data_IF_593339465367
#
_entry.id   IF_593339465367
#
_cell.length_a   1.000
_cell.length_b   1.000
_cell.length_c   1.000
_cell.angle_alpha   90.00
_cell.angle_beta   90.00
_cell.angle_gamma   90.00
#
_symmetry.space_group_name_H-M   'P 1'
#
loop_
_entity.id
_entity.type
_entity.pdbx_description
1 polymer ?
#
# COMPACT_ATOMS: atom_id res chain seq x y z
N UNK A 1 50.70 -30.07 -11.89
CA UNK A 1 49.85 -30.23 -13.09
C UNK A 1 48.28 -30.23 -12.15
N UNK A 2 47.21 -29.50 -12.15
CA UNK A 2 45.77 -29.69 -11.83
C UNK A 2 45.51 -29.78 -10.26
N UNK A 3 45.17 -28.82 -10.05
CA UNK A 3 43.74 -28.85 -10.19
C UNK A 3 43.29 -27.26 -9.93
N UNK A 4 42.88 -26.32 -10.78
CA UNK A 4 42.33 -25.08 -10.36
C UNK A 4 41.14 -24.86 -10.84
N UNK A 5 40.10 -25.29 -10.69
CA UNK A 5 38.49 -25.20 -10.74
C UNK A 5 37.54 -25.02 -10.07
N UNK A 6 36.96 -23.37 -9.94
CA UNK A 6 36.18 -23.15 -10.15
C UNK A 6 34.94 -23.92 -9.12
N UNK A 7 35.02 -23.06 -7.86
CA UNK A 7 33.77 -23.10 -7.39
C UNK A 7 33.09 -21.59 -7.33
N UNK A 8 32.60 -21.34 -8.67
CA UNK A 8 32.09 -19.83 -8.54
C UNK A 8 30.60 -20.38 -8.98
N UNK A 9 29.92 -20.85 -7.86
CA UNK A 9 28.39 -21.17 -8.18
C UNK A 9 27.81 -20.99 -7.12
N UNK A 10 27.14 -19.86 -7.52
CA UNK A 10 25.63 -19.73 -6.70
C UNK A 10 25.95 -18.49 -5.62
N UNK A 11 26.00 -17.42 -5.97
CA UNK A 11 25.83 -16.07 -5.47
C UNK A 11 24.83 -15.23 -5.76
N UNK A 12 23.71 -15.50 -7.04
CA UNK A 12 22.94 -14.94 -7.24
C UNK A 12 21.71 -15.09 -6.51
N UNK A 13 22.00 -15.51 -4.67
CA UNK A 13 20.71 -15.30 -4.28
C UNK A 13 20.30 -13.61 -4.26
N UNK A 14 19.56 -13.28 -4.62
CA UNK A 14 18.34 -12.77 -3.60
C UNK A 14 18.83 -10.93 -3.20
N UNK A 15 18.97 -10.12 -4.82
CA UNK A 15 18.67 -9.32 -4.70
C UNK A 15 17.24 -8.84 -4.98
N UNK A 16 16.09 -9.36 -4.83
CA UNK A 16 14.66 -9.06 -4.93
C UNK A 16 14.92 -7.98 -4.23
N UNK A 17 14.67 -6.20 -4.65
CA UNK A 17 14.06 -5.72 -3.88
C UNK A 17 12.94 -5.45 -3.94
N UNK A 18 12.44 -5.73 -2.26
CA UNK A 18 10.94 -6.07 -2.27
C UNK A 18 10.61 -4.99 -2.41
N UNK A 19 9.58 -4.75 -3.26
CA UNK A 19 8.93 -3.52 -3.59
C UNK A 19 7.86 -3.81 -2.10
N UNK A 20 7.01 -2.67 -1.37
CA UNK A 20 6.63 -2.40 -0.82
C UNK A 20 5.13 -2.21 -1.27
N UNK A 21 4.01 -3.42 -1.11
CA UNK A 21 2.93 -3.67 -1.59
C UNK A 21 2.01 -2.79 -0.66
N UNK A 22 0.46 -2.25 -1.01
CA UNK A 22 -0.39 -1.88 -0.52
C UNK A 22 -1.55 -2.69 -0.20
N UNK A 23 -1.91 -2.39 1.00
CA UNK A 23 -3.15 -3.42 1.36
C UNK A 23 -4.37 -2.45 2.21
N UNK A 24 -5.70 -3.35 2.17
CA UNK A 24 -6.81 -2.99 2.30
C UNK A 24 -7.22 -4.43 3.30
N UNK A 25 -7.69 -3.92 4.64
CA UNK A 25 -8.70 -4.93 5.06
C UNK A 25 -9.55 -4.20 5.63
N UNK A 26 -11.08 -4.75 5.35
CA UNK A 26 -12.54 -4.02 5.55
C UNK A 26 -13.10 -5.36 5.97
N UNK A 27 -13.28 -6.15 7.05
CA UNK A 27 -13.98 -6.83 7.00
C UNK A 27 -15.78 -6.73 7.43
N UNK A 28 -16.74 -7.65 6.92
CA UNK A 28 -17.91 -6.77 7.42
C UNK A 28 -18.60 -6.80 8.49
N UNK A 29 -19.50 -5.87 8.28
CA UNK A 29 -19.74 -5.76 10.22
C UNK A 29 -21.53 -5.76 10.27
N UNK A 30 -21.94 -6.06 11.60
CA UNK A 30 -23.56 -6.21 11.73
C UNK A 30 -24.23 -4.60 11.48
N UNK A 31 -25.08 -4.07 11.37
CA UNK A 31 -26.19 -3.27 11.15
C UNK A 31 -25.72 -2.34 12.27
N UNK A 32 -25.73 -1.13 12.34
CA UNK A 32 -25.11 -0.36 13.77
C UNK A 32 -23.59 -0.48 14.63
N UNK A 33 -22.80 -0.71 13.86
CA UNK A 33 -21.48 -1.27 13.97
C UNK A 33 -20.86 -0.26 13.48
N UNK A 34 -19.57 -0.25 13.65
CA UNK A 34 -18.59 0.76 13.15
C UNK A 34 -18.05 -0.12 11.85
N UNK A 35 -17.79 0.59 11.13
CA UNK A 35 -16.87 -0.18 9.77
C UNK A 35 -15.03 -0.23 10.18
N UNK A 36 -14.62 -0.87 10.45
CA UNK A 36 -13.33 -0.72 10.79
C UNK A 36 -12.37 -0.95 9.13
N UNK A 37 -11.62 0.20 9.34
CA UNK A 37 -10.82 -0.11 8.07
C UNK A 37 -9.21 -0.41 8.67
N UNK A 38 -8.98 -1.17 7.93
CA UNK A 38 -7.34 -1.80 8.43
C UNK A 38 -6.53 -1.41 7.05
N UNK A 39 -5.41 -0.13 6.51
CA UNK A 39 -4.55 -0.46 5.99
C UNK A 39 -2.95 -0.61 6.13
N UNK A 40 -2.57 -1.43 5.03
CA UNK A 40 -1.05 -1.85 5.64
C UNK A 40 0.01 -1.60 4.71
N UNK A 41 1.03 -1.06 4.26
CA UNK A 41 1.99 -0.64 4.07
C UNK A 41 3.31 -1.45 3.58
N UNK A 42 3.86 -2.26 2.91
CA UNK A 42 5.13 -3.46 3.34
C UNK A 42 4.53 -4.50 2.59
N UNK A 43 5.69 -5.57 2.97
CA UNK A 43 5.78 -6.62 2.15
C UNK A 43 5.00 -8.18 2.84
N UNK A 44 4.35 -7.48 4.47
CA UNK A 44 4.17 -8.82 5.30
C UNK A 44 2.64 -8.13 5.33
N UNK A 45 1.80 -8.91 4.98
CA UNK A 45 0.09 -8.83 5.41
C UNK A 45 -0.24 -9.56 6.55
N UNK A 46 -0.86 -9.41 7.10
CA UNK A 46 -1.61 -8.19 7.41
C UNK A 46 -1.00 -7.35 8.75
N UNK A 47 0.44 -7.60 8.58
CA UNK A 47 1.35 -7.20 9.73
C UNK A 47 2.38 -5.73 9.00
N UNK A 48 1.49 -4.87 8.44
CA UNK A 48 2.00 -3.63 7.79
C UNK A 48 3.27 -2.88 8.68
N UNK A 49 4.17 -2.36 7.44
CA UNK A 49 5.23 -1.33 8.55
C UNK A 49 4.65 -0.24 8.52
N UNK A 50 4.76 0.68 10.06
CA UNK A 50 5.27 2.04 10.27
C UNK A 50 5.71 2.41 8.73
N UNK A 51 4.58 3.72 8.33
CA UNK A 51 4.71 4.60 7.40
C UNK A 51 5.81 5.38 7.92
N UNK A 52 6.62 5.93 7.71
CA UNK A 52 7.48 7.29 7.99
C UNK A 52 6.98 8.16 7.77
N UNK A 53 6.69 9.13 8.96
CA UNK A 53 6.17 10.80 8.85
C UNK A 53 6.37 11.33 7.06
N UNK A 54 7.74 11.63 7.32
CA UNK A 54 8.10 11.78 5.92
C UNK A 54 7.26 11.21 4.88
N UNK A 55 6.96 10.17 4.75
CA UNK A 55 6.02 9.16 3.67
C UNK A 55 4.78 9.15 3.90
N UNK A 56 4.30 9.55 4.66
CA UNK A 56 2.62 9.95 5.03
C UNK A 56 2.33 10.63 3.66
N UNK A 57 2.55 11.96 3.23
CA UNK A 57 2.34 12.53 2.10
C UNK A 57 2.28 11.98 0.89
N UNK A 58 2.94 11.03 0.45
CA UNK A 58 3.24 9.97 -0.46
C UNK A 58 1.72 9.24 -0.71
N UNK A 59 0.88 9.22 0.21
CA UNK A 59 -0.81 8.42 0.07
C UNK A 59 -1.57 9.37 -0.12
N UNK A 60 -2.76 8.94 -0.68
CA UNK A 60 -3.73 9.87 -0.97
C UNK A 60 -4.43 9.87 0.47
N UNK A 61 -5.32 10.99 0.45
CA UNK A 61 -6.57 9.99 1.78
C UNK A 61 -7.70 8.49 1.18
N UNK A 62 -7.78 7.88 2.06
CA UNK A 62 -8.22 6.79 1.93
C UNK A 62 -9.89 6.89 1.64
N UNK A 63 -10.08 6.86 1.02
CA UNK A 63 -11.87 6.71 0.48
C UNK A 63 -12.50 5.87 0.86
N UNK A 64 -13.59 5.54 1.24
CA UNK A 64 -14.59 4.71 1.36
C UNK A 64 -15.99 5.28 0.83
N UNK A 65 -16.68 4.69 -0.29
CA UNK A 65 -18.17 4.95 -1.02
C UNK A 65 -18.91 3.87 -0.77
N UNK A 66 -19.98 4.47 -0.52
CA UNK A 66 -21.62 3.44 0.12
C UNK A 66 -22.30 3.10 -1.36
N UNK A 67 -22.79 2.06 -1.58
CA UNK A 67 -24.12 2.09 -2.88
C UNK A 67 -24.66 2.86 -3.69
N UNK A 68 -25.02 3.97 -2.43
CA UNK A 68 -26.13 5.19 -3.27
C UNK A 68 -24.45 5.97 -3.69
N UNK A 69 -23.29 6.13 -3.35
CA UNK A 69 -22.21 6.64 -3.81
C UNK A 69 -21.71 8.06 -3.21
N UNK A 70 -21.92 8.13 -1.94
CA UNK A 70 -21.60 8.96 -1.26
C UNK A 70 -20.38 8.53 -0.59
N UNK A 71 -19.74 9.54 -0.55
CA UNK A 71 -18.06 9.18 0.04
C UNK A 71 -17.79 9.76 1.45
N UNK A 72 -16.64 9.48 2.07
CA UNK A 72 -15.88 9.56 3.28
C UNK A 72 -14.79 9.68 3.26
N UNK A 73 -13.79 10.61 3.58
CA UNK A 73 -12.29 11.03 3.20
C UNK A 73 -11.56 10.38 4.30
N UNK A 74 -10.65 9.53 4.90
CA UNK A 74 -9.72 9.77 5.99
C UNK A 74 -8.39 10.02 5.94
N UNK A 75 -7.69 11.01 6.33
CA UNK A 75 -6.22 11.03 5.77
C UNK A 75 -5.52 10.55 6.91
N UNK A 76 -4.01 10.18 5.90
CA UNK A 76 -3.20 9.22 6.68
C UNK A 76 -2.86 9.82 7.55
N UNK A 77 -3.11 9.61 8.73
CA UNK A 77 -2.27 10.42 10.27
C UNK A 77 -2.30 9.65 11.16
N UNK A 78 -2.99 8.44 11.49
CA UNK A 78 -3.30 7.40 12.19
C UNK A 78 -1.95 7.03 12.78
N UNK A 79 -1.13 6.25 13.55
CA UNK A 79 -0.11 5.61 13.81
C UNK A 79 -0.43 3.82 13.40
N UNK A 80 -1.58 3.87 13.25
CA UNK A 80 -1.88 2.30 13.19
C UNK A 80 -2.36 1.95 11.85
N UNK A 81 -2.24 2.98 11.19
CA UNK A 81 -3.21 2.95 9.59
C UNK A 81 -4.63 2.18 9.76
N UNK A 82 -5.47 2.60 11.69
CA UNK A 82 -6.58 2.60 11.70
C UNK A 82 -7.33 3.31 11.30
N UNK A 83 -8.62 3.02 10.65
CA UNK A 83 -9.57 3.82 10.16
C UNK A 83 -11.16 3.44 10.50
N UNK A 84 -11.92 4.73 11.45
CA UNK A 84 -13.30 3.96 11.56
C UNK A 84 -14.24 4.96 11.21
N UNK A 85 -15.53 4.59 10.60
CA UNK A 85 -16.92 5.11 10.46
C UNK A 85 -17.80 4.63 10.96
N UNK A 86 -18.20 5.82 12.16
CA UNK A 86 -19.21 5.66 13.22
C UNK A 86 -20.27 5.77 12.38
N UNK A 87 -21.53 4.46 13.26
CA UNK A 87 -23.11 4.82 12.29
C UNK A 87 -22.95 4.85 10.49
N UNK A 88 -22.33 3.97 9.50
CA UNK A 88 -22.33 3.98 8.24
C UNK A 88 -23.67 3.20 7.84
N UNK A 89 -24.19 3.37 7.29
CA UNK A 89 -25.34 3.21 6.18
C UNK A 89 -25.19 1.77 5.71
N UNK A 90 -26.07 1.06 6.38
CA UNK A 90 -26.09 -0.42 6.37
C UNK A 90 -26.28 -0.62 4.24
N UNK A 91 -25.61 -1.84 3.85
CA UNK A 91 -25.37 -2.08 2.86
C UNK A 91 -23.88 -2.16 2.09
N UNK A 92 -23.66 -2.33 1.16
CA UNK A 92 -22.20 -2.44 0.29
C UNK A 92 -21.34 -0.92 0.86
N UNK A 93 -20.06 -1.38 0.75
CA UNK A 93 -19.22 -0.53 0.64
C UNK A 93 -17.66 -0.64 -0.02
N UNK A 94 -17.19 -0.11 -0.55
CA UNK A 94 -15.95 0.44 -1.43
C UNK A 94 -14.88 1.13 -0.46
N UNK A 95 -14.23 0.43 -0.18
CA UNK A 95 -12.47 1.28 0.46
C UNK A 95 -11.52 0.90 -0.61
N UNK A 96 -11.16 2.42 -0.79
CA UNK A 96 -9.67 2.57 -1.98
C UNK A 96 -8.33 3.25 -0.88
N UNK A 97 -7.37 2.89 -1.05
CA UNK A 97 -6.17 3.11 -0.65
C UNK A 97 -5.47 3.93 -1.72
N UNK A 98 -4.72 4.60 -1.88
CA UNK A 98 -3.84 4.93 -3.26
C UNK A 98 -2.68 5.48 -2.57
N UNK A 99 -1.38 4.96 -3.19
CA UNK A 99 0.17 5.65 -3.20
C UNK A 99 0.22 6.13 -4.29
N UNK A 100 0.31 7.53 -4.21
CA UNK A 100 0.45 8.43 -5.61
C UNK A 100 1.85 8.21 -6.27
N UNK A 101 1.88 8.83 -7.59
CA UNK A 101 2.93 8.05 -8.15
C UNK A 101 4.27 9.41 -7.61
N UNK A 102 5.25 8.56 -7.52
CA UNK A 102 6.50 8.28 -7.04
C UNK A 102 7.63 7.98 -7.02
N UNK A 103 8.41 9.40 -7.94
CA UNK A 103 10.02 8.95 -8.30
C UNK A 103 10.56 8.50 -7.56
N UNK A 104 11.37 7.20 -7.35
CA UNK A 104 12.33 6.47 -6.77
C UNK A 104 13.29 6.40 -7.64
N UNK A 105 14.31 6.41 -7.15
CA UNK A 105 16.32 6.37 -7.50
C UNK A 105 16.97 5.90 -7.19
N UNK A 106 17.45 4.68 -7.90
CA UNK A 106 18.55 3.74 -7.23
C UNK A 106 20.08 3.96 -8.00
N UNK A 107 21.04 4.32 -7.26
CA UNK A 107 22.99 4.44 -7.59
C UNK A 107 23.59 4.11 -6.43
N UNK A 108 24.77 3.52 -6.88
CA UNK A 108 25.95 3.23 -5.68
C UNK A 108 25.87 4.79 -5.05
N UNK A 109 26.49 4.63 -4.07
CA UNK A 109 26.58 5.61 -2.51
C UNK A 109 27.87 4.26 -1.62
N UNK A 110 29.03 4.98 -2.22
CA UNK A 110 30.55 4.04 -1.50
C UNK A 110 29.94 2.67 -2.40
N UNK A 111 30.19 1.45 -0.99
CA UNK A 111 30.06 0.13 -1.74
C UNK A 111 28.86 -0.59 -2.24
N UNK A 112 27.60 -0.03 -1.60
CA UNK A 112 26.27 0.07 -1.35
C UNK A 112 25.49 0.68 -2.22
N UNK A 113 24.33 0.26 -3.16
CA UNK A 113 23.03 0.78 -3.71
C UNK A 113 22.37 1.58 -2.62
N UNK A 114 21.59 2.58 -3.04
CA UNK A 114 21.18 3.24 -2.14
C UNK A 114 20.13 3.63 -2.94
N UNK A 115 18.31 3.75 -1.96
CA UNK A 115 17.23 4.23 -3.05
C UNK A 115 16.84 5.47 -2.11
N UNK A 116 16.46 6.39 -3.07
CA UNK A 116 16.25 7.97 -2.42
C UNK A 116 15.09 7.89 -3.56
N UNK A 117 14.45 8.66 -2.65
CA UNK A 117 13.00 9.55 -3.73
C UNK A 117 13.24 10.93 -4.29
N UNK A 118 13.37 10.76 -5.50
CA UNK A 118 14.60 11.32 -6.30
C UNK A 118 14.39 10.86 -7.74
N UNK A 119 14.39 11.87 -8.60
CA UNK A 119 14.49 11.72 -10.01
C UNK A 119 15.51 11.94 -10.77
N UNK A 120 15.76 11.39 -12.25
CA UNK A 120 16.81 11.47 -12.77
C UNK A 120 17.81 12.95 -12.90
N UNK A 121 16.67 14.33 -12.60
CA UNK A 121 17.22 15.45 -12.93
C UNK A 121 18.06 15.82 -11.14
N UNK A 122 17.33 15.44 -10.50
CA UNK A 122 17.84 15.76 -9.28
C UNK A 122 18.54 14.87 -9.08
N UNK A 123 19.38 13.47 -9.07
CA UNK A 123 20.29 12.53 -9.00
C UNK A 123 20.58 12.13 -10.42
N UNK A 124 21.29 12.56 -11.06
CA UNK A 124 22.58 12.18 -12.71
C UNK A 124 23.03 10.73 -12.60
N UNK A 125 22.53 10.05 -13.63
CA UNK A 125 22.91 8.87 -13.22
C UNK A 125 22.80 7.36 -12.42
N UNK A 126 21.36 8.31 -12.02
CA UNK A 126 20.56 7.19 -11.03
C UNK A 126 19.84 6.38 -12.17
N UNK A 127 19.83 5.16 -11.72
CA UNK A 127 18.36 4.48 -12.01
C UNK A 127 17.18 4.94 -11.65
N UNK A 128 16.27 4.87 -12.56
CA UNK A 128 15.41 5.90 -11.54
C UNK A 128 13.85 4.90 -12.19
N UNK A 129 12.75 5.08 -11.43
CA UNK A 129 11.06 4.49 -11.40
C UNK A 129 10.21 5.14 -10.82
N UNK A 130 9.25 5.59 -11.56
CA UNK A 130 8.06 6.08 -10.98
C UNK A 130 7.24 4.82 -10.59
N UNK A 131 6.55 4.87 -9.51
CA UNK A 131 5.91 3.89 -8.52
C UNK A 131 4.36 4.54 -7.93
N UNK A 132 3.13 4.04 -8.13
CA UNK A 132 2.01 4.14 -7.69
C UNK A 132 1.66 2.65 -7.19
N UNK A 133 0.71 2.70 -6.19
CA UNK A 133 0.28 1.50 -5.86
C UNK A 133 -1.19 1.89 -5.52
N UNK A 134 -2.38 0.98 -5.59
CA UNK A 134 -3.46 0.91 -5.28
C UNK A 134 -4.08 -0.21 -4.64
N UNK A 135 -4.81 0.20 -3.44
CA UNK A 135 -5.44 -1.17 -2.78
C UNK A 135 -7.09 -0.88 -3.10
N UNK A 136 -7.90 -2.22 -3.03
CA UNK A 136 -9.45 -1.91 -2.94
C UNK A 136 -9.87 -2.76 -2.30
N UNK A 137 -11.03 -2.83 -1.27
CA UNK A 137 -11.39 -3.39 -0.31
C UNK A 137 -12.77 -3.41 -0.41
N UNK A 138 -13.81 -4.79 -0.88
CA UNK A 138 -15.34 -4.90 -0.77
C UNK A 138 -15.63 -5.40 0.84
N UNK A 139 -16.43 -4.64 1.12
CA UNK A 139 -17.11 -5.24 2.53
C UNK A 139 -18.84 -4.74 2.44
N UNK A 140 -19.73 -5.29 3.25
CA UNK A 140 -21.24 -5.07 3.89
C UNK A 140 -21.30 -4.28 5.20
N UNK A 141 -22.34 -3.64 5.36
CA UNK A 141 -22.68 -3.37 6.59
C UNK A 141 -24.13 -3.79 6.97
N UNK A 142 -24.40 -4.94 7.68
CA UNK A 142 -25.79 -5.47 7.63
C UNK A 142 -26.01 -5.94 6.27
N UNK A 143 -27.20 -6.49 6.13
CA UNK A 143 -27.37 -6.74 4.85
C UNK A 143 -26.77 -7.30 3.81
N UNK A 144 -26.20 -8.70 3.97
CA UNK A 144 -25.03 -8.81 2.85
C UNK A 144 -26.02 -9.36 1.30
N UNK A 145 -27.11 -9.20 0.86
CA UNK A 145 -28.02 -9.48 0.18
C UNK A 145 -28.00 -8.11 -0.95
N UNK A 146 -27.71 -7.07 -0.48
CA UNK A 146 -27.37 -5.63 -1.00
C UNK A 146 -26.22 -5.18 -1.43
N UNK A 147 -25.63 -5.80 -2.73
CA UNK A 147 -24.38 -5.72 -3.01
C UNK A 147 -24.16 -4.49 -4.05
N UNK A 148 -25.11 -3.26 -3.90
CA UNK A 148 -24.89 -2.60 -5.28
C UNK A 148 -23.80 -1.70 -5.79
N UNK A 149 -22.86 -1.51 -4.94
CA UNK A 149 -21.53 -0.85 -4.93
C UNK A 149 -20.56 -1.76 -5.69
N UNK A 150 -20.90 -3.19 -5.51
CA UNK A 150 -20.02 -4.36 -6.08
C UNK A 150 -20.39 -4.67 -7.45
N UNK A 151 -21.44 -4.46 -7.31
CA UNK A 151 -21.90 -5.32 -8.76
C UNK A 151 -22.61 -4.15 -9.91
N UNK A 152 -22.06 -2.31 -9.85
CA UNK A 152 -22.56 -1.53 -10.82
C UNK A 152 -21.19 -1.33 -11.38
#
# INVERSE_FOLDING_TARGET
MKKTLFTAALALASFAPHAHELWLNVPPVAADKTLDIEMAYGDSFPHGEPIPAARQALFAPLVATNGAGQTESFPISSEKYRFSLAHPAAGSWLVSATYKPTFWSLKPDGEKYQWRQSNKQQWPGSYCMESTMSAKSASYIGAPGKNRALTQ
#
